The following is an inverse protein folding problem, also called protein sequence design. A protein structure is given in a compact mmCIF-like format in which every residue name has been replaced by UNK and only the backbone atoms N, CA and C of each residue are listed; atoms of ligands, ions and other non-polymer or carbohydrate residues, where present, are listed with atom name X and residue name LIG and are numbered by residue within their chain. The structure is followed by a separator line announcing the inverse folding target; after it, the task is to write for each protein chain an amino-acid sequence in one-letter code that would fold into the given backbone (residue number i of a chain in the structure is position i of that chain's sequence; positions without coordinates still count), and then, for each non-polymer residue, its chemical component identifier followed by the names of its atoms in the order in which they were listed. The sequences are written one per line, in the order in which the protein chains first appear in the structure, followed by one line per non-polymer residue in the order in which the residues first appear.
data_IF_250538502750
#
_entry.id   IF_250538502750
#
_cell.length_a   1.000
_cell.length_b   1.000
_cell.length_c   1.000
_cell.angle_alpha   90.00
_cell.angle_beta   90.00
_cell.angle_gamma   90.00
#
_symmetry.space_group_name_H-M   'P 1'
#
loop_
_entity.id
_entity.type
_entity.pdbx_description
1 polymer ?
#
# COMPACT_ATOMS: atom_id res chain seq x y z
N UNK A 1 -4.61 -2.06 8.54
CA UNK A 1 -3.56 -1.64 8.94
C UNK A 1 -3.79 -0.92 10.76
N UNK A 2 -3.24 -1.33 11.42
CA UNK A 2 -3.05 -0.69 13.23
C UNK A 2 -1.94 0.08 13.58
N UNK A 3 -1.61 0.77 13.34
CA UNK A 3 -0.25 1.34 14.33
C UNK A 3 -0.52 2.47 14.98
N UNK A 4 0.42 3.09 15.73
CA UNK A 4 0.28 3.86 16.84
C UNK A 4 0.32 5.51 16.31
N UNK A 5 0.82 5.60 15.34
CA UNK A 5 1.06 6.96 14.25
C UNK A 5 1.29 6.63 12.63
N UNK A 6 -0.11 6.90 12.13
CA UNK A 6 0.20 6.36 10.86
C UNK A 6 0.82 7.53 9.56
N UNK A 7 0.86 8.82 10.17
CA UNK A 7 1.77 9.90 9.61
C UNK A 7 3.06 8.71 9.13
N UNK A 8 3.81 7.71 10.14
CA UNK A 8 5.17 7.32 9.69
C UNK A 8 5.18 6.34 8.79
N UNK A 9 3.88 5.42 8.50
CA UNK A 9 4.23 4.46 7.73
C UNK A 9 3.72 5.44 5.87
N UNK A 10 4.14 4.19 5.55
CA UNK A 10 4.30 4.30 3.70
C UNK A 10 3.76 3.13 3.40
N UNK A 11 2.81 2.65 2.40
CA UNK A 11 1.96 1.64 1.51
C UNK A 11 2.50 1.40 0.55
N UNK A 12 3.20 0.61 -0.17
CA UNK A 12 3.59 0.09 -1.67
C UNK A 12 2.77 -1.19 -2.45
N UNK A 13 2.43 -1.07 -3.73
CA UNK A 13 1.88 -1.85 -3.84
C UNK A 13 3.24 -2.61 -5.00
N UNK A 14 3.76 -3.94 -5.14
CA UNK A 14 5.16 -4.09 -5.84
C UNK A 14 4.23 -5.25 -6.96
N UNK A 15 4.61 -5.31 -8.38
CA UNK A 15 4.01 -6.16 -9.14
C UNK A 15 4.91 -7.21 -9.37
N UNK A 16 4.67 -8.12 -10.19
CA UNK A 16 5.70 -9.36 -10.68
C UNK A 16 6.94 -8.68 -11.17
N UNK A 17 6.42 -8.18 -12.24
CA UNK A 17 7.74 -7.27 -12.58
C UNK A 17 8.53 -6.76 -12.01
N UNK A 18 8.28 -6.61 -10.83
CA UNK A 18 9.10 -5.23 -9.54
C UNK A 18 8.85 -4.23 -10.05
N UNK A 19 8.12 -3.48 -10.64
CA UNK A 19 7.29 -2.26 -10.16
C UNK A 19 6.56 -2.13 -9.23
N UNK A 20 7.16 -0.41 -8.76
CA UNK A 20 6.18 -0.09 -7.15
C UNK A 20 5.61 0.47 -7.66
N UNK A 21 4.53 1.08 -6.80
CA UNK A 21 3.78 2.37 -7.18
C UNK A 21 3.42 2.38 -5.18
N UNK A 22 3.21 3.56 -4.88
CA UNK A 22 2.95 4.00 -3.66
C UNK A 22 0.99 4.23 -3.56
N UNK A 23 0.79 3.65 -2.52
CA UNK A 23 -0.84 3.79 -2.49
C UNK A 23 -1.16 4.46 -1.25
N UNK A 24 -0.49 4.76 -0.36
CA UNK A 24 -0.83 5.51 0.89
C UNK A 24 1.06 6.29 1.33
N UNK A 25 1.00 7.41 1.13
CA UNK A 25 1.94 8.24 1.61
C UNK A 25 2.17 8.30 2.93
N UNK A 26 2.99 9.08 3.67
CA UNK A 26 3.45 9.57 5.28
C UNK A 26 2.11 10.64 5.74
N UNK A 27 1.10 10.63 5.37
CA UNK A 27 0.01 11.85 5.80
C UNK A 27 -1.34 11.74 6.47
N UNK A 28 -1.34 10.73 6.89
CA UNK A 28 -2.44 9.97 7.85
C UNK A 28 -2.37 10.67 9.34
N UNK A 29 -1.32 11.57 9.77
CA UNK A 29 -1.11 11.98 10.65
C UNK A 29 -1.23 10.92 11.92
N UNK A 30 -1.91 11.50 12.77
CA UNK A 30 -2.31 10.84 14.22
C UNK A 30 -3.17 9.83 14.50
N UNK A 31 -3.88 9.40 13.32
CA UNK A 31 -5.06 8.51 12.91
C UNK A 31 -3.90 7.12 13.22
N UNK A 32 -4.64 6.66 13.35
CA UNK A 32 -4.50 4.99 14.40
C UNK A 32 -4.54 3.67 13.36
N UNK A 33 -5.93 3.54 12.86
CA UNK A 33 -6.25 2.57 11.73
C UNK A 33 -6.46 2.93 10.51
N UNK A 34 -6.06 2.01 9.68
CA UNK A 34 -6.27 2.88 8.02
C UNK A 34 -6.83 1.51 7.55
N UNK A 35 -7.82 1.56 7.18
CA UNK A 35 -9.19 0.96 6.43
C UNK A 35 -9.02 1.59 5.25
N UNK A 36 -8.62 1.14 4.18
CA UNK A 36 -8.68 2.07 2.57
C UNK A 36 -8.71 0.88 1.25
N UNK A 37 -9.65 1.27 0.45
CA UNK A 37 -9.21 1.09 -1.01
C UNK A 37 -8.99 1.22 -1.78
N UNK A 38 -7.89 0.84 -2.73
CA UNK A 38 -7.32 1.98 -4.04
C UNK A 38 -7.80 1.73 -4.91
N UNK A 39 -8.31 1.92 -5.66
CA UNK A 39 -8.37 1.61 -7.12
C UNK A 39 -7.94 2.96 -8.02
N UNK A 40 -7.68 2.50 -9.54
CA UNK A 40 -7.27 3.37 -10.74
C UNK A 40 -8.27 4.65 -10.79
N UNK A 41 -9.71 4.50 -9.79
CA UNK A 41 -10.29 6.42 -9.89
C UNK A 41 -9.54 7.00 -8.79
N UNK A 42 -9.26 6.25 -7.29
CA UNK A 42 -8.65 7.34 -5.90
C UNK A 42 -7.25 6.87 -6.16
N UNK A 43 -6.34 6.48 -7.01
CA UNK A 43 -5.34 6.27 -6.78
C UNK A 43 -4.47 6.45 -8.46
N UNK A 44 -4.51 7.54 -9.20
CA UNK A 44 -3.92 6.84 -10.51
C UNK A 44 -2.52 6.42 -10.99
N UNK A 45 -2.04 6.87 -10.12
CA UNK A 45 -0.25 6.20 -10.15
C UNK A 45 -0.48 4.52 -10.07
N UNK A 46 -1.77 4.01 -9.78
CA UNK A 46 -1.96 2.39 -10.17
C UNK A 46 -1.75 2.05 -11.69
N UNK A 47 -2.01 3.66 -12.19
CA UNK A 47 -1.80 3.17 -14.10
C UNK A 47 -0.54 3.00 -14.34
N UNK A 48 0.83 2.50 -13.56
CA UNK A 48 1.46 2.14 -14.11
C UNK A 48 1.92 0.80 -13.62
N UNK A 49 1.11 0.33 -13.40
CA UNK A 49 0.88 -0.99 -13.34
C UNK A 49 0.33 -2.16 -14.45
N UNK A 50 -0.32 -1.14 -15.30
CA UNK A 50 -1.23 -1.74 -16.72
C UNK A 50 -0.30 -1.98 -17.78
N UNK A 51 -0.38 -2.38 -18.56
CA UNK A 51 -0.15 -3.30 -19.63
C UNK A 51 1.26 -4.40 -19.45
N UNK A 52 1.06 -5.30 -18.32
CA UNK A 52 1.98 -6.10 -17.85
C UNK A 52 1.27 -7.41 -17.73
N UNK A 53 2.14 -8.92 -17.13
CA UNK A 53 1.18 -9.80 -17.21
C UNK A 53 1.52 -9.56 -15.60
N UNK A 54 0.08 -10.32 -15.21
CA UNK A 54 -0.63 -9.98 -13.64
C UNK A 54 -0.17 -11.32 -13.00
N UNK A 55 1.39 -12.46 -13.91
CA UNK A 55 1.04 -13.78 -13.40
C UNK A 55 2.08 -13.30 -12.61
N UNK A 56 1.95 -14.16 -11.15
CA UNK A 56 3.41 -13.94 -10.52
C UNK A 56 3.22 -13.20 -9.40
N UNK A 57 3.83 -13.16 -8.59
CA UNK A 57 3.65 -12.68 -7.06
C UNK A 57 3.74 -11.27 -6.91
N UNK A 58 2.97 -11.03 -6.15
CA UNK A 58 2.33 -9.38 -6.14
C UNK A 58 2.82 -9.34 -4.46
N UNK A 59 3.70 -8.16 -4.25
CA UNK A 59 3.96 -7.82 -2.75
C UNK A 59 3.18 -6.59 -2.26
N UNK A 60 2.51 -6.15 -0.99
CA UNK A 60 2.26 -5.57 -0.17
C UNK A 60 3.82 -4.63 0.31
N UNK A 61 4.37 -3.70 0.18
CA UNK A 61 5.10 -3.74 1.56
C UNK A 61 4.52 -2.29 2.09
N UNK A 62 4.63 -2.34 3.70
CA UNK A 62 4.86 -1.62 4.25
C UNK A 62 5.85 -1.13 5.01
N UNK A 63 6.07 0.06 5.41
CA UNK A 63 7.43 0.62 5.89
C UNK A 63 7.29 1.82 6.87
N UNK A 64 7.06 1.06 8.18
CA UNK A 64 7.29 2.55 9.04
C UNK A 64 8.66 2.92 9.09
N UNK A 65 9.23 3.94 8.91
CA UNK A 65 9.78 4.86 8.71
C UNK A 65 10.43 6.03 9.79
N UNK A 66 9.42 5.96 11.29
CA UNK A 66 10.04 6.41 12.15
C UNK A 66 10.31 5.97 13.68
N UNK A 67 11.22 5.52 14.27
CA UNK A 67 11.36 4.69 15.05
C UNK A 67 10.60 5.01 16.35
N UNK A 68 10.13 4.05 17.53
CA UNK A 68 9.43 4.25 18.50
C UNK A 68 8.05 3.55 17.85
N UNK A 69 7.32 3.86 17.84
CA UNK A 69 5.93 3.43 17.49
C UNK A 69 6.04 2.16 16.21
N UNK A 70 5.07 1.69 16.58
CA UNK A 70 4.86 -0.13 16.33
C UNK A 70 3.12 0.22 15.83
N UNK A 71 3.49 -1.29 14.73
CA UNK A 71 1.76 -1.81 14.62
C UNK A 71 1.81 -3.05 14.05
N UNK A 72 0.37 -2.93 13.25
CA UNK A 72 0.38 -4.85 12.93
C UNK A 72 -0.35 -4.19 11.50
N UNK A 73 -0.05 -4.88 10.48
CA UNK A 73 -0.66 -5.52 9.05
C UNK A 73 -1.90 -6.15 9.41
N UNK A 74 -3.13 -5.78 9.52
CA UNK A 74 -4.14 -6.79 10.24
C UNK A 74 -4.32 -7.88 9.17
N UNK A 75 -4.22 -7.27 7.65
CA UNK A 75 -4.74 -7.68 6.48
C UNK A 75 -4.93 -7.02 5.02
N UNK A 76 -4.41 -7.82 4.35
CA UNK A 76 -4.60 -7.41 3.04
C UNK A 76 -5.32 -8.16 1.71
N UNK A 77 -6.00 -7.47 0.35
CA UNK A 77 -6.45 -8.23 -0.30
C UNK A 77 -5.96 -7.25 -1.84
N UNK A 78 -5.67 -7.85 -2.34
CA UNK A 78 -5.53 -7.68 -3.97
C UNK A 78 -6.53 -8.06 -4.89
N UNK A 79 -7.20 -7.53 -5.69
CA UNK A 79 -8.14 -8.31 -6.83
C UNK A 79 -7.48 -7.55 -7.83
N UNK A 80 -7.26 -8.28 -8.89
CA UNK A 80 -6.96 -8.27 -10.33
C UNK A 80 -8.00 -8.82 -11.49
N UNK A 81 -8.42 -7.94 -12.03
CA UNK A 81 -9.56 -8.82 -13.30
C UNK A 81 -9.66 -6.71 -13.75
N UNK A 82 -10.51 -7.90 -14.76
CA UNK A 82 -11.91 -6.34 -15.63
C UNK A 82 -13.19 -6.93 -14.76
#
# INVERSE_FOLDING_TARGET
ITHAFLGDIEVSLISPSGRITLLQGRTLGRQTALTRSYSLQTTPTLSRMLGQSAQGRWQLRVIDAIANDTGILNGWKLSIGI
#
